data_IF_475090933391
#
_entry.id   IF_475090933391
#
_cell.length_a   1.000
_cell.length_b   1.000
_cell.length_c   1.000
_cell.angle_alpha   90.00
_cell.angle_beta   90.00
_cell.angle_gamma   90.00
#
_symmetry.space_group_name_H-M   'P 1'
#
loop_
_entity.id
_entity.type
_entity.pdbx_description
1 polymer ?
#
# COMPACT_ATOMS: atom_id res chain seq x y z
N UNK A 1 2.67 2.38 22.71
CA UNK A 1 1.41 1.80 21.35
C UNK A 1 0.06 2.23 22.26
N UNK A 2 -1.05 2.47 21.32
CA UNK A 2 -2.12 2.78 21.62
C UNK A 2 -2.53 1.44 22.28
N UNK A 3 -3.32 1.88 23.33
CA UNK A 3 -3.93 0.70 24.59
C UNK A 3 -5.25 0.10 23.31
N UNK A 4 -5.27 -1.50 23.15
CA UNK A 4 -6.26 -2.49 22.89
C UNK A 4 -7.37 -2.27 23.00
N UNK A 5 -8.70 -2.07 22.07
CA UNK A 5 -9.82 -1.37 22.18
C UNK A 5 -10.70 -2.38 21.50
N UNK A 6 -10.67 -3.00 20.86
CA UNK A 6 -11.47 -3.94 19.86
C UNK A 6 -11.30 -5.37 20.20
N UNK A 7 -10.25 -5.85 21.28
CA UNK A 7 -10.37 -7.30 21.89
C UNK A 7 -9.42 -8.45 21.01
N UNK A 8 -9.10 -7.37 19.69
CA UNK A 8 -8.31 -8.34 18.40
C UNK A 8 -7.02 -8.30 18.57
N UNK A 9 -6.01 -7.83 19.42
CA UNK A 9 -4.69 -7.71 19.86
C UNK A 9 -4.06 -6.50 18.51
N UNK A 10 -4.71 -5.94 17.94
CA UNK A 10 -4.40 -4.92 17.05
C UNK A 10 -3.31 -4.06 17.81
N UNK A 11 -2.09 -4.00 16.43
CA UNK A 11 -1.29 -2.58 17.11
C UNK A 11 -1.96 -0.98 16.76
N UNK A 12 -2.86 -0.36 16.31
CA UNK A 12 -3.54 0.16 15.63
C UNK A 12 -5.11 0.35 15.74
N UNK A 13 -5.60 -0.04 16.92
CA UNK A 13 -7.35 -0.36 17.30
C UNK A 13 -8.09 0.92 16.15
N UNK A 14 -7.51 1.83 16.23
CA UNK A 14 -8.20 3.33 16.07
C UNK A 14 -8.14 3.72 14.63
N UNK A 15 -7.07 3.52 14.11
CA UNK A 15 -6.94 3.33 12.58
C UNK A 15 -5.35 2.13 11.70
N UNK A 16 -6.35 1.10 11.65
CA UNK A 16 -5.39 -0.15 10.70
C UNK A 16 -4.64 0.41 9.69
N UNK A 17 -4.85 0.61 9.04
CA UNK A 17 -3.73 1.24 8.35
C UNK A 17 -2.36 1.82 8.52
N UNK A 18 -2.10 2.60 9.73
CA UNK A 18 -1.08 2.84 10.60
C UNK A 18 -0.16 1.82 10.80
N UNK A 19 -0.68 0.34 10.49
CA UNK A 19 0.69 -0.58 10.91
C UNK A 19 1.38 -0.94 9.71
N UNK A 20 1.30 -0.23 8.48
CA UNK A 20 1.96 -0.10 7.05
C UNK A 20 3.19 1.31 7.52
N UNK A 21 2.37 2.24 7.91
CA UNK A 21 3.56 3.47 8.44
C UNK A 21 4.60 2.77 9.15
N UNK A 22 3.85 2.25 10.31
CA UNK A 22 4.28 2.04 11.70
C UNK A 22 6.49 0.91 10.68
N UNK A 23 5.92 -0.04 9.85
CA UNK A 23 7.12 -0.50 9.32
C UNK A 23 7.58 -0.06 8.44
N UNK A 24 7.01 1.32 7.40
CA UNK A 24 7.64 2.11 6.57
C UNK A 24 8.72 3.29 7.68
N UNK A 25 8.16 3.53 8.74
CA UNK A 25 9.08 4.42 9.70
C UNK A 25 10.93 3.72 9.99
N UNK A 26 10.23 2.25 10.34
CA UNK A 26 11.35 1.19 10.52
C UNK A 26 12.46 1.31 9.23
N UNK A 27 11.94 0.78 8.10
CA UNK A 27 12.70 0.86 6.80
C UNK A 27 13.00 1.83 6.47
N UNK A 28 12.58 3.20 6.40
CA UNK A 28 13.08 4.56 6.28
C UNK A 28 14.34 4.53 7.48
N UNK A 29 14.16 4.36 8.94
CA UNK A 29 15.40 4.24 9.59
C UNK A 29 16.78 3.49 8.87
N UNK A 30 16.24 2.25 8.40
CA UNK A 30 17.35 1.50 8.27
C UNK A 30 17.43 2.07 6.76
N UNK A 31 17.05 2.57 6.02
CA UNK A 31 17.55 3.36 4.85
C UNK A 31 18.75 4.04 5.26
N UNK A 32 18.15 5.25 6.03
CA UNK A 32 19.09 6.19 6.72
C UNK A 32 20.17 5.78 7.50
N UNK A 33 20.24 4.50 8.32
CA UNK A 33 21.27 4.31 8.84
C UNK A 33 22.27 3.18 7.91
N UNK A 34 21.57 2.13 7.38
CA UNK A 34 22.70 1.29 6.34
C UNK A 34 22.57 1.03 4.92
N UNK A 35 21.19 0.94 4.45
CA UNK A 35 20.71 0.48 3.09
C UNK A 35 21.65 1.99 1.82
N UNK A 36 21.27 3.15 2.25
CA UNK A 36 22.12 3.69 1.61
C UNK A 36 23.33 3.43 1.48
N UNK A 37 24.17 3.28 2.10
CA UNK A 37 25.70 3.32 1.84
C UNK A 37 25.97 1.64 0.99
N UNK A 38 24.88 0.91 1.05
CA UNK A 38 25.17 -0.37 0.30
C UNK A 38 25.60 -0.25 -1.61
N UNK A 39 26.33 -1.04 -2.04
CA UNK A 39 26.71 -0.56 -3.36
C UNK A 39 25.28 -1.58 -3.61
N UNK A 40 24.98 -1.05 -5.20
CA UNK A 40 24.07 -1.36 -6.08
C UNK A 40 23.87 -2.99 -6.17
N UNK A 41 25.06 -3.91 -6.35
CA UNK A 41 25.64 -5.01 -6.28
C UNK A 41 24.65 -5.72 -4.78
N UNK A 42 25.42 -5.14 -4.04
CA UNK A 42 24.88 -5.61 -2.48
C UNK A 42 23.78 -5.64 -1.95
N UNK A 43 22.88 -4.32 -2.77
CA UNK A 43 21.82 -4.17 -2.26
C UNK A 43 20.52 -5.21 -3.93
N UNK A 44 20.93 -5.40 -4.68
CA UNK A 44 20.42 -6.33 -5.63
C UNK A 44 20.51 -7.96 -4.60
N UNK A 45 21.23 -7.84 -3.93
CA UNK A 45 21.78 -9.52 -3.07
C UNK A 45 20.21 -9.46 -1.95
N UNK A 46 20.57 -7.89 -1.09
CA UNK A 46 19.77 -7.74 -0.56
C UNK A 46 17.89 -8.16 -1.07
N UNK A 47 17.80 -7.20 -2.31
CA UNK A 47 16.30 -7.66 -2.31
C UNK A 47 15.93 -8.93 -2.95
N UNK A 48 16.59 -9.56 -3.83
CA UNK A 48 16.66 -10.91 -4.42
C UNK A 48 16.72 -12.35 -3.04
N UNK A 49 17.32 -11.87 -1.79
CA UNK A 49 16.70 -12.66 -0.38
C UNK A 49 15.45 -12.30 -0.09
N UNK A 50 15.48 -11.36 0.58
CA UNK A 50 14.03 -10.81 0.45
C UNK A 50 12.62 -10.99 -0.54
N UNK A 51 12.95 -10.89 -1.59
CA UNK A 51 12.19 -12.10 -2.17
C UNK A 51 11.58 -13.40 -2.24
N UNK A 52 12.86 -13.81 -1.77
CA UNK A 52 12.63 -15.16 -1.57
C UNK A 52 12.19 -15.49 -0.39
N UNK A 53 12.54 -14.83 0.73
CA UNK A 53 11.92 -14.73 1.84
C UNK A 53 10.37 -14.60 2.04
N UNK A 54 10.08 -13.79 1.56
CA UNK A 54 8.60 -13.62 0.98
C UNK A 54 7.82 -14.95 0.51
N UNK A 55 8.40 -15.00 -0.91
CA UNK A 55 7.24 -15.60 -1.49
C UNK A 55 7.83 -17.06 -0.40
N UNK A 56 8.64 -17.66 0.04
CA UNK A 56 8.57 -18.79 0.98
C UNK A 56 7.43 -18.73 2.12
N UNK A 57 7.10 -17.41 2.77
CA UNK A 57 6.39 -17.06 3.66
C UNK A 57 5.30 -16.85 2.94
N UNK A 58 4.57 -16.57 2.26
CA UNK A 58 3.40 -16.30 0.95
C UNK A 58 2.87 -17.69 1.00
N UNK A 59 4.37 -18.62 0.10
CA UNK A 59 3.57 -19.94 -0.77
C UNK A 59 3.50 -21.03 0.51
N UNK A 60 4.01 -21.07 1.68
CA UNK A 60 4.03 -21.88 2.56
C UNK A 60 3.15 -21.56 3.44
N UNK A 61 2.22 -20.34 3.26
CA UNK A 61 0.90 -19.75 4.62
C UNK A 61 1.47 -19.90 5.63
N UNK A 62 2.83 -18.88 6.14
CA UNK A 62 2.98 -19.05 7.43
C UNK A 62 2.27 -17.98 8.14
N UNK A 63 1.16 -17.09 7.71
CA UNK A 63 -0.05 -16.40 8.28
C UNK A 63 -1.02 -17.15 8.78
N UNK A 64 -1.10 -18.38 7.90
CA UNK A 64 -2.34 -19.42 8.23
C UNK A 64 -3.45 -18.69 7.77
N UNK A 65 -3.54 -18.19 6.67
CA UNK A 65 -4.60 -17.27 6.07
C UNK A 65 -4.43 -17.36 4.81
N UNK A 66 -3.75 -18.38 4.35
CA UNK A 66 -3.89 -17.97 2.20
C UNK A 66 -3.23 -17.19 1.97
N UNK A 67 -2.81 -15.89 2.95
CA UNK A 67 -2.85 -14.68 2.08
C UNK A 67 -1.40 -14.05 2.92
N UNK A 68 -0.62 -13.07 2.36
CA UNK A 68 0.33 -12.69 3.23
C UNK A 68 -0.29 -11.04 3.69
N UNK A 69 -1.83 -11.29 4.26
CA UNK A 69 -2.22 -9.59 4.51
C UNK A 69 -2.45 -9.71 6.53
N UNK A 70 -0.38 -9.86 6.23
CA UNK A 70 0.04 -9.80 7.93
C UNK A 70 0.67 -8.48 8.42
N UNK A 71 0.72 -8.17 9.72
CA UNK A 71 1.19 -7.08 10.13
C UNK A 71 0.71 -6.56 11.18
N UNK A 72 -0.68 -6.80 11.69
CA UNK A 72 -1.68 -5.90 12.30
C UNK A 72 -1.63 -6.13 14.09
N UNK A 73 -0.73 -7.07 14.63
CA UNK A 73 -1.18 -7.53 15.69
C UNK A 73 0.75 -7.71 16.24
N UNK A 74 0.81 -7.58 17.52
CA UNK A 74 2.59 -7.57 17.64
C UNK A 74 2.72 -9.32 18.53
N UNK A 75 2.30 -9.65 17.33
CA UNK A 75 2.83 -11.57 17.38
C UNK A 75 4.06 -12.27 16.85
N UNK A 76 4.60 -13.06 16.32
CA UNK A 76 5.66 -13.24 15.78
C UNK A 76 5.49 -13.60 13.85
N UNK A 77 4.61 -13.90 13.91
CA UNK A 77 3.68 -13.82 12.48
C UNK A 77 3.79 -12.81 11.85
N UNK A 78 3.16 -11.90 12.51
CA UNK A 78 2.30 -10.44 11.89
C UNK A 78 3.98 -9.64 12.12
N UNK A 79 4.75 -9.62 13.14
CA UNK A 79 5.94 -8.48 13.05
C UNK A 79 6.99 -9.40 12.01
N UNK A 80 6.59 -10.70 11.79
CA UNK A 80 8.05 -11.45 10.35
C UNK A 80 7.25 -10.84 9.19
N UNK A 81 5.70 -11.11 9.10
CA UNK A 81 5.18 -11.14 7.74
C UNK A 81 5.20 -9.49 7.34
N UNK A 82 5.57 -8.67 8.21
CA UNK A 82 4.95 -7.22 8.27
C UNK A 82 6.12 -6.68 7.70
N UNK A 83 7.19 -7.16 8.49
CA UNK A 83 8.78 -6.82 7.67
C UNK A 83 8.97 -6.98 6.63
N UNK A 84 8.34 -8.57 6.05
CA UNK A 84 8.91 -8.63 4.86
C UNK A 84 7.88 -8.20 3.59
N UNK A 85 6.75 -8.01 3.64
CA UNK A 85 5.83 -6.87 3.31
C UNK A 85 6.35 -5.65 3.19
N UNK A 86 7.38 -5.20 3.78
CA UNK A 86 7.77 -3.75 3.71
C UNK A 86 9.62 -4.30 3.21
N UNK A 87 10.35 -4.73 3.42
CA UNK A 87 11.43 -4.74 3.17
C UNK A 87 11.58 -4.76 1.95
N UNK A 88 10.86 -6.08 1.61
CA UNK A 88 11.33 -6.66 0.04
C UNK A 88 10.70 -5.13 -1.08
N UNK A 89 9.23 -4.73 -1.43
CA UNK A 89 8.76 -3.60 -2.21
C UNK A 89 9.49 -2.53 -1.86
N UNK A 90 10.52 -2.57 -0.21
CA UNK A 90 11.29 -1.35 -0.33
C UNK A 90 12.52 -1.10 -0.59
N UNK A 91 13.44 -2.30 -0.78
CA UNK A 91 14.29 -2.15 -1.29
C UNK A 91 14.48 -2.71 -2.80
N UNK A 92 13.59 -3.38 -3.37
CA UNK A 92 13.16 -3.43 -5.06
C UNK A 92 13.12 -1.71 -5.23
N UNK A 93 12.30 -1.14 -5.03
CA UNK A 93 12.19 0.04 -4.97
C UNK A 93 13.31 1.19 -5.07
N UNK A 94 14.22 0.94 -3.93
CA UNK A 94 15.02 1.49 -4.04
C UNK A 94 16.44 0.97 -5.13
N UNK A 95 16.56 -0.07 -5.71
CA UNK A 95 16.92 -0.93 -6.60
C UNK A 95 16.61 -0.24 -8.08
N UNK A 96 15.51 -0.16 -8.25
CA UNK A 96 14.91 0.24 -9.49
C UNK A 96 14.54 1.52 -9.57
N UNK A 97 14.85 2.35 -8.51
CA UNK A 97 15.51 4.04 -8.63
C UNK A 97 17.04 4.11 -9.21
N UNK A 98 17.86 3.25 -8.63
CA UNK A 98 19.49 3.61 -9.06
C UNK A 98 19.42 2.84 -10.19
N UNK A 99 18.15 2.23 -11.05
CA UNK A 99 18.88 1.42 -12.24
C UNK A 99 17.92 2.10 -13.44
N UNK A 100 16.73 2.82 -12.90
CA UNK A 100 15.79 3.59 -13.85
C UNK A 100 16.29 4.09 -15.02
N UNK A 101 15.78 3.16 -16.06
CA UNK A 101 15.78 3.96 -17.67
C UNK A 101 14.74 4.29 -18.12
N UNK A 102 13.95 5.34 -18.51
CA UNK A 102 13.11 5.48 -19.02
C UNK A 102 12.41 5.39 -20.09
N UNK A 103 11.53 4.31 -20.36
CA UNK A 103 10.97 3.63 -21.61
C UNK A 103 10.76 4.48 -22.79
N UNK A 104 10.93 3.74 -23.88
CA UNK A 104 10.60 4.99 -24.99
C UNK A 104 9.04 5.59 -24.22
N UNK A 105 8.37 7.13 -24.82
CA UNK A 105 7.60 7.57 -23.82
C UNK A 105 6.25 6.89 -24.38
N UNK A 106 6.04 6.62 -23.11
CA UNK A 106 4.63 5.71 -23.17
C UNK A 106 3.36 6.65 -23.38
N UNK A 107 2.74 7.09 -24.08
CA UNK A 107 1.29 7.57 -24.26
C UNK A 107 0.30 6.72 -23.35
N UNK A 108 -0.38 7.84 -22.39
CA UNK A 108 -1.62 6.43 -21.40
C UNK A 108 -1.26 6.11 -20.77
N UNK A 109 0.24 6.09 -20.46
CA UNK A 109 0.72 5.05 -19.14
C UNK A 109 0.05 5.07 -17.90
N UNK A 110 -0.80 6.47 -17.17
CA UNK A 110 -1.75 6.22 -16.50
C UNK A 110 -2.49 5.50 -16.29
N UNK A 111 -3.31 5.37 -17.40
CA UNK A 111 -4.55 4.85 -17.97
C UNK A 111 -4.82 3.14 -17.36
N UNK A 112 -3.38 2.79 -18.65
CA UNK A 112 -3.14 1.71 -19.12
C UNK A 112 -2.80 0.59 -17.58
N UNK A 113 -2.15 1.58 -16.71
CA UNK A 113 -0.92 1.44 -15.00
C UNK A 113 -2.50 0.79 -14.20
N UNK A 114 -3.33 1.65 -14.62
CA UNK A 114 -4.56 1.91 -13.36
C UNK A 114 -5.60 0.87 -13.72
N UNK A 115 -6.04 0.65 -15.45
CA UNK A 115 -6.75 -0.36 -15.56
C UNK A 115 -5.90 -1.88 -15.60
N UNK A 116 -4.83 -2.16 -15.54
CA UNK A 116 -4.02 -3.02 -14.93
C UNK A 116 -4.42 -3.77 -13.47
N UNK A 117 -3.89 -2.05 -12.56
CA UNK A 117 -4.57 -2.55 -11.12
C UNK A 117 -5.68 -2.84 -10.87
N UNK A 118 -6.57 -2.65 -11.62
CA UNK A 118 -7.95 -2.51 -11.32
C UNK A 118 -8.35 -4.16 -11.54
N UNK A 119 -7.47 -4.73 -12.28
CA UNK A 119 -7.82 -6.03 -13.35
C UNK A 119 -6.99 -7.13 -11.80
N UNK A 120 -6.07 -6.43 -11.76
CA UNK A 120 -5.57 -7.23 -10.94
C UNK A 120 -6.15 -7.59 -9.04
N UNK A 121 -6.61 -5.90 -8.67
CA UNK A 121 -7.32 -6.07 -7.06
C UNK A 121 -8.98 -6.78 -7.19
N UNK A 122 -9.29 -6.73 -8.62
CA UNK A 122 -10.70 -8.14 -9.10
C UNK A 122 -10.69 -9.38 -8.76
N UNK A 123 -9.35 -9.38 -8.79
CA UNK A 123 -8.92 -11.60 -9.05
C UNK A 123 -9.49 -11.45 -7.55
N UNK A 124 -10.50 -12.46 -7.49
CA UNK A 124 -10.56 -13.60 -6.18
C UNK A 124 -9.79 -14.41 -5.59
N UNK A 125 -10.32 -14.11 -4.10
CA UNK A 125 -9.35 -15.06 -3.59
C UNK A 125 -9.15 -16.11 -3.87
N UNK A 126 -8.11 -17.36 -4.52
CA UNK A 126 -7.55 -18.55 -4.87
C UNK A 126 -7.81 -19.53 -3.83
N UNK A 127 -8.41 -20.57 -3.64
CA UNK A 127 -8.47 -21.51 -2.76
C UNK A 127 -7.29 -22.60 -3.42
N UNK A 128 -6.74 -23.28 -2.50
CA UNK A 128 -6.18 -24.31 -2.68
C UNK A 128 -5.75 -25.56 -1.14
N UNK A 129 -6.18 -26.73 -1.72
CA UNK A 129 -6.68 -27.53 -0.61
C UNK A 129 -5.27 -28.04 -0.38
N UNK A 130 -4.34 -27.63 -1.04
CA UNK A 130 -2.96 -28.36 -0.84
C UNK A 130 -1.86 -28.10 0.43
N UNK A 131 -0.44 -28.27 -0.17
CA UNK A 131 0.68 -28.18 1.01
C UNK A 131 0.89 -26.66 0.55
N UNK A 132 0.74 -25.77 -0.10
CA UNK A 132 0.82 -25.15 -1.04
C UNK A 132 -0.14 -23.78 -1.35
N UNK A 133 -0.24 -22.21 -0.70
CA UNK A 133 -1.01 -21.16 -0.99
C UNK A 133 -0.73 -20.97 -2.48
N UNK A 134 -1.79 -20.95 -3.16
CA UNK A 134 -1.80 -20.82 -4.41
C UNK A 134 -1.97 -19.20 -4.50
N UNK A 135 -3.46 -18.59 -3.26
CA UNK A 135 -3.04 -17.54 -3.32
C UNK A 135 -1.71 -16.35 -2.84
N UNK A 136 -0.80 -17.33 -2.20
CA UNK A 136 0.31 -16.67 -1.40
C UNK A 136 0.97 -16.91 -3.05
N UNK A 137 1.00 -17.70 -3.62
CA UNK A 137 1.76 -17.93 -4.99
C UNK A 137 1.32 -16.10 -5.91
N UNK A 138 -0.22 -15.96 -5.91
CA UNK A 138 -0.19 -15.15 -6.68
C UNK A 138 0.04 -14.08 -6.02
N UNK A 139 -0.29 -13.37 -5.36
CA UNK A 139 0.12 -12.39 -4.12
C UNK A 139 1.55 -12.03 -4.44
N UNK A 140 2.49 -13.46 -3.78
CA UNK A 140 4.06 -12.99 -3.65
C UNK A 140 4.51 -12.49 -5.59
N UNK A 141 3.68 -12.89 -6.62
CA UNK A 141 4.28 -12.62 -8.08
C UNK A 141 3.46 -11.45 -7.94
N UNK A 142 2.76 -10.70 -7.57
CA UNK A 142 1.88 -9.54 -8.17
C UNK A 142 3.09 -8.52 -6.70
N UNK A 143 3.46 -8.50 -5.85
CA UNK A 143 4.77 -7.59 -5.38
C UNK A 143 6.00 -7.82 -6.06
N UNK A 144 6.23 -9.11 -6.61
CA UNK A 144 8.03 -9.16 -6.87
C UNK A 144 8.03 -9.20 -8.22
N UNK A 145 6.82 -9.37 -9.19
CA UNK A 145 6.94 -9.12 -10.46
C UNK A 145 5.96 -7.86 -11.36
N UNK A 146 4.84 -7.72 -11.18
CA UNK A 146 3.59 -7.32 -11.42
C UNK A 146 3.56 -5.52 -11.15
N UNK A 147 3.95 -5.62 -9.78
CA UNK A 147 3.61 -4.11 -9.17
C UNK A 147 4.89 -3.39 -9.78
N UNK A 148 6.59 -3.74 -9.61
CA UNK A 148 7.40 -3.15 -10.02
C UNK A 148 7.37 -2.87 -11.65
N UNK A 149 6.70 -3.71 -12.49
CA UNK A 149 6.75 -3.36 -13.29
C UNK A 149 5.64 -2.76 -14.14
N UNK A 150 4.96 -2.58 -13.26
CA UNK A 150 3.77 -1.50 -13.41
C UNK A 150 4.01 0.31 -12.81
N UNK A 151 5.00 0.13 -12.01
CA UNK A 151 5.70 0.95 -11.26
C UNK A 151 6.85 1.63 -12.49
N UNK A 152 7.52 0.53 -13.16
CA UNK A 152 8.31 1.29 -13.97
C UNK A 152 8.09 1.75 -15.11
N UNK A 153 7.00 0.90 -15.76
CA UNK A 153 5.96 1.51 -17.03
C UNK A 153 5.03 2.96 -16.79
N UNK A 154 4.45 3.01 -15.59
CA UNK A 154 3.94 4.31 -14.95
C UNK A 154 5.04 5.24 -14.81
N UNK A 155 6.17 4.77 -14.24
CA UNK A 155 7.18 6.19 -13.94
C UNK A 155 7.92 6.67 -15.82
N UNK A 156 7.65 6.18 -16.51
CA UNK A 156 8.31 6.29 -18.06
C UNK A 156 6.75 7.33 -18.78
N UNK A 157 6.10 7.01 -18.26
CA UNK A 157 5.26 7.62 -18.82
C UNK A 157 4.71 9.29 -18.68
N UNK A 158 4.13 9.90 -19.93
CA UNK A 158 4.30 11.45 -19.70
C UNK A 158 2.61 11.80 -20.21
N UNK A 159 2.11 12.68 -19.27
CA UNK A 159 0.88 13.56 -19.28
C UNK A 159 1.25 14.49 -20.43
N UNK A 160 0.52 14.47 -21.78
CA UNK A 160 0.47 15.62 -22.90
C UNK A 160 -0.13 16.37 -22.53
N UNK A 161 -1.35 16.75 -21.53
CA UNK A 161 -2.31 17.64 -21.55
C UNK A 161 -2.21 18.05 -20.33
N UNK A 162 -2.77 19.09 -20.20
CA UNK A 162 -2.76 20.12 -18.94
C UNK A 162 -3.56 19.99 -18.04
N UNK A 163 -4.90 19.18 -18.42
CA UNK A 163 -5.63 18.38 -17.54
C UNK A 163 -5.38 17.39 -16.52
N UNK A 164 -4.73 15.85 -17.11
CA UNK A 164 -4.34 15.19 -17.13
C UNK A 164 -3.00 15.50 -16.03
N UNK A 165 -2.39 16.28 -16.35
CA UNK A 165 -1.16 16.52 -15.55
C UNK A 165 -1.46 17.33 -14.39
N UNK A 166 -2.90 17.70 -14.17
CA UNK A 166 -3.11 18.33 -12.87
C UNK A 166 -3.95 17.69 -11.79
N UNK A 167 -5.07 16.47 -13.00
CA UNK A 167 -5.72 15.25 -12.50
C UNK A 167 -4.39 14.43 -11.56
N UNK A 168 -3.49 13.94 -11.89
CA UNK A 168 -2.56 13.38 -11.73
C UNK A 168 -1.36 13.55 -10.52
N UNK A 169 -1.38 15.05 -10.81
CA UNK A 169 -1.13 16.02 -9.30
C UNK A 169 -2.17 15.85 -8.43
N UNK A 170 -3.07 15.89 -8.55
CA UNK A 170 -4.26 16.46 -7.32
C UNK A 170 -4.25 14.49 -6.58
N UNK A 171 -4.41 13.61 -7.65
CA UNK A 171 -4.11 12.49 -6.91
C UNK A 171 -3.51 12.07 -6.56
N UNK A 172 -2.17 12.36 -6.83
CA UNK A 172 -0.45 12.39 -5.93
C UNK A 172 -0.60 12.69 -4.64
N UNK A 173 -0.96 14.54 -4.55
CA UNK A 173 -0.97 14.67 -3.30
C UNK A 173 -1.85 14.40 -2.66
N UNK A 174 -3.35 14.12 -2.56
CA UNK A 174 -4.18 13.53 -1.70
C UNK A 174 -3.89 12.12 -1.12
N UNK A 175 -3.20 11.39 -2.67
CA UNK A 175 -3.34 9.85 -2.06
C UNK A 175 -2.87 9.58 0.12
N UNK A 176 -1.51 10.18 0.19
CA UNK A 176 -0.62 10.31 1.47
C UNK A 176 -2.19 10.32 2.91
N UNK A 177 -2.52 11.70 2.03
CA UNK A 177 -3.36 12.38 3.39
C UNK A 177 -4.84 11.11 3.53
N UNK A 178 -5.18 10.86 2.45
CA UNK A 178 -6.53 10.12 1.84
C UNK A 178 -6.06 8.25 2.33
N UNK A 179 -4.92 8.10 2.66
CA UNK A 179 -4.37 6.79 3.49
C UNK A 179 -4.72 6.66 4.52
N UNK A 180 -4.68 7.97 5.41
CA UNK A 180 -4.45 8.46 6.67
C UNK A 180 -5.93 8.13 7.31
N UNK A 181 -6.77 8.74 6.51
CA UNK A 181 -8.52 9.57 7.11
C UNK A 181 -9.49 8.71 6.46
N UNK A 182 -9.17 8.07 5.56
CA UNK A 182 -10.40 6.83 5.43
C UNK A 182 -10.41 5.67 5.98
N UNK A 183 -9.97 5.45 6.78
CA UNK A 183 -10.53 4.03 7.48
C UNK A 183 -11.40 4.23 8.77
N UNK A 184 -10.92 5.43 9.55
CA UNK A 184 -12.26 6.01 10.69
C UNK A 184 -13.48 5.76 9.90
N UNK A 185 -13.38 6.90 8.58
CA UNK A 185 -14.73 6.97 8.24
C UNK A 185 -15.57 5.68 7.33
N UNK A 186 -14.55 4.73 6.78
CA UNK A 186 -14.81 3.49 6.32
C UNK A 186 -15.76 2.97 7.71
N UNK A 187 -15.18 2.68 8.86
CA UNK A 187 -15.78 2.50 10.39
C UNK A 187 -16.83 2.92 10.22
N UNK A 188 -17.30 4.35 10.41
CA UNK A 188 -18.16 4.50 10.63
C UNK A 188 -19.49 4.05 9.48
N UNK A 189 -19.06 4.29 8.38
CA UNK A 189 -20.16 3.27 7.24
C UNK A 189 -20.34 2.28 8.05
N UNK A 190 -19.53 1.32 7.90
CA UNK A 190 -19.78 -0.55 8.70
C UNK A 190 -20.82 -0.28 9.79
N UNK A 191 -20.48 0.49 10.88
CA UNK A 191 -20.98 0.93 12.02
C UNK A 191 -23.02 1.28 11.63
N UNK A 192 -22.87 2.04 10.91
CA UNK A 192 -24.51 2.75 10.19
C UNK A 192 -25.02 1.11 9.29
N UNK A 193 -23.82 0.98 8.28
CA UNK A 193 -24.80 -1.09 7.80
C UNK A 193 -25.28 -1.93 8.77
N UNK A 194 -24.45 -2.35 10.09
CA UNK A 194 -24.66 -3.26 11.03
C UNK A 194 -25.94 -2.36 11.72
N UNK A 195 -26.02 -1.05 12.20
CA UNK A 195 -27.41 -0.80 13.02
C UNK A 195 -28.32 -0.61 11.84
N UNK A 196 -28.51 -0.52 10.97
CA UNK A 196 -29.58 0.03 10.02
C UNK A 196 -30.29 -1.30 8.79
N UNK A 197 -29.25 -2.80 9.46
CA UNK A 197 -29.64 -3.80 8.72
C UNK A 197 -29.77 -3.35 7.28
N UNK A 198 -29.06 -2.35 6.36
CA UNK A 198 -29.21 -2.71 5.42
C UNK A 198 -27.43 -3.19 4.23
N UNK A 199 -27.92 -3.60 3.44
CA UNK A 199 -26.67 -4.60 3.08
C UNK A 199 -27.10 -4.82 1.57
N UNK A 200 -27.77 -4.07 0.77
CA UNK A 200 -28.15 -4.27 -0.62
C UNK A 200 -27.54 -2.97 -0.72
N UNK A 201 -26.68 -2.83 -2.31
CA UNK A 201 -26.12 -2.17 -3.29
C UNK A 201 -27.42 -0.72 -3.35
N UNK A 202 -28.68 -1.12 -3.61
CA UNK A 202 -29.25 -0.21 -3.94
C UNK A 202 -29.93 0.97 -2.47
N UNK A 203 -29.67 0.18 -1.48
CA UNK A 203 -30.06 0.75 -0.35
C UNK A 203 -28.96 1.56 0.24
N UNK A 204 -27.60 1.28 -0.16
CA UNK A 204 -26.70 1.48 0.44
C UNK A 204 -25.44 2.31 -0.37
N UNK A 205 -25.90 2.66 -1.42
CA UNK A 205 -24.77 3.91 -2.81
C UNK A 205 -24.80 4.82 -2.11
N UNK A 206 -25.64 5.65 -1.64
CA UNK A 206 -25.59 6.60 -1.29
C UNK A 206 -24.81 7.18 -0.33
N UNK A 207 -25.08 6.28 1.16
CA UNK A 207 -23.70 6.19 2.36
C UNK A 207 -22.61 6.31 1.86
N UNK A 208 -22.10 4.96 0.74
CA UNK A 208 -20.95 4.49 0.27
C UNK A 208 -20.32 5.69 -0.11
N UNK A 209 -21.17 6.67 -0.81
CA UNK A 209 -20.81 7.86 -2.08
C UNK A 209 -20.56 9.24 -0.98
N UNK A 210 -21.22 9.08 0.01
CA UNK A 210 -21.58 10.27 0.94
C UNK A 210 -19.81 10.06 1.94
N UNK A 211 -19.37 8.59 2.34
CA UNK A 211 -18.19 8.56 2.96
C UNK A 211 -17.06 8.16 2.02
N UNK A 212 -17.18 7.92 1.06
CA UNK A 212 -16.05 8.34 -0.01
C UNK A 212 -15.73 9.81 -0.41
N UNK A 213 -16.56 10.32 -0.43
CA UNK A 213 -16.69 11.93 -0.62
C UNK A 213 -16.52 12.51 0.48
N UNK A 214 -16.84 12.30 1.76
CA UNK A 214 -15.94 12.95 3.24
C UNK A 214 -14.72 12.85 3.24
N UNK A 215 -13.93 11.11 2.73
CA UNK A 215 -12.80 10.41 2.85
C UNK A 215 -11.37 11.40 1.92
N UNK A 216 -12.84 12.18 1.12
CA UNK A 216 -11.60 12.76 -0.41
C UNK A 216 -11.33 14.08 0.33
N UNK A 217 -12.62 15.08 1.02
CA UNK A 217 -12.80 16.59 1.25
C UNK A 217 -11.77 16.01 2.63
N UNK A 218 -11.77 15.25 3.16
CA UNK A 218 -11.12 15.61 4.70
C UNK A 218 -9.38 15.09 4.48
N UNK A 219 -9.11 14.53 3.12
CA UNK A 219 -7.78 14.25 2.64
C UNK A 219 -7.21 15.50 1.88
N UNK A 220 -8.06 16.29 1.59
CA UNK A 220 -7.79 17.98 0.86
C UNK A 220 -7.45 18.64 1.91
N UNK A 221 -8.40 18.37 3.13
CA UNK A 221 -8.07 19.67 3.72
C UNK A 221 -6.96 19.21 4.82
N UNK A 222 -6.71 18.23 5.55
CA UNK A 222 -5.09 17.85 5.85
C UNK A 222 -4.30 18.10 5.07
N UNK A 223 -4.53 17.74 3.52
CA UNK A 223 -3.45 18.54 2.87
C UNK A 223 -3.26 19.79 2.66
N UNK A 224 -3.90 20.65 2.55
CA UNK A 224 -3.92 22.66 3.09
C UNK A 224 -3.62 22.76 3.59
N UNK A 225 -4.16 22.18 5.55
CA UNK A 225 -4.04 23.14 6.58
C UNK A 225 -3.08 22.41 7.29
N UNK A 226 -2.53 21.11 7.22
CA UNK A 226 -1.52 20.35 7.80
C UNK A 226 -0.30 20.30 7.13
N UNK A 227 -0.52 19.38 5.98
CA UNK A 227 0.49 18.79 5.40
C UNK A 227 1.52 19.80 4.45
N UNK A 228 1.00 20.65 3.59
CA UNK A 228 1.68 21.57 3.04
C UNK A 228 2.64 22.25 4.04
N UNK A 229 1.77 23.66 4.60
CA UNK A 229 2.26 24.04 6.26
C UNK A 229 3.46 23.58 6.65
N UNK A 230 3.35 22.12 7.11
CA UNK A 230 4.40 21.45 7.74
C UNK A 230 5.67 21.55 6.84
N UNK A 231 5.07 20.85 5.67
CA UNK A 231 6.23 20.47 4.96
C UNK A 231 7.34 22.00 4.18
N UNK A 232 6.94 22.66 4.52
CA UNK A 232 7.07 23.95 4.43
C UNK A 232 7.88 24.34 5.50
N UNK A 233 7.56 24.38 6.39
CA UNK A 233 8.33 24.74 7.36
C UNK A 233 9.65 24.15 7.61
N UNK A 234 9.24 23.05 7.42
CA UNK A 234 10.00 21.80 7.88
C UNK A 234 11.57 22.02 6.71
N UNK A 235 11.58 22.55 5.47
CA UNK A 235 11.72 22.92 4.24
C UNK A 235 12.92 24.13 4.61
N UNK A 236 12.25 24.71 5.23
CA UNK A 236 13.11 26.28 6.12
C UNK A 236 13.98 26.04 7.12
N UNK A 237 13.98 24.95 7.79
CA UNK A 237 15.02 24.53 8.81
C UNK A 237 16.26 24.12 8.12
#
# INVERSE_FOLDING_TARGET
>A
MPREVRGNGEMFPLNGPCWSLFFEYIGNIVYALLIRRLSTRLLAVLSFALCCALTWFAVTDQSGYGSIGVGWTVDRTNILGGMLRMLCPFTMGILMSRLFKPLRQARGAFWTSAALLLIIFHVPYIYSDGALSLNGVFEAACIIAVFPLVVWYAASGKTTDIASTRICRFLGDISYPLYIVHYPLMYAFYMWLIKTRQYTLHETWPAALAAVSASIILAWLCLKLYDMPVRKWLRNL
#
